data_IF_689169479269
#
_entry.id   IF_689169479269
#
_cell.length_a   1.000
_cell.length_b   1.000
_cell.length_c   1.000
_cell.angle_alpha   90.00
_cell.angle_beta   90.00
_cell.angle_gamma   90.00
#
_symmetry.space_group_name_H-M   'P 1'
#
loop_
_entity.id
_entity.type
_entity.pdbx_description
1 polymer ?
#
# COMPACT_ATOMS: atom_id res chain seq x y z
N UNK A 1 6.39 -28.09 1.21
CA UNK A 1 5.47 -26.19 1.10
C UNK A 1 5.13 -25.73 2.53
N UNK A 2 6.57 -25.12 3.13
CA UNK A 2 5.59 -24.40 4.48
C UNK A 2 5.03 -23.31 4.41
N UNK A 3 3.58 -23.10 4.39
CA UNK A 3 2.73 -22.11 4.46
C UNK A 3 3.30 -20.79 5.41
N UNK A 4 3.54 -19.64 4.94
CA UNK A 4 4.02 -18.79 6.16
C UNK A 4 2.76 -18.31 6.68
N UNK A 5 2.60 -18.42 8.64
CA UNK A 5 1.24 -18.05 8.76
C UNK A 5 1.65 -16.14 8.79
N UNK A 6 2.75 -15.86 8.55
CA UNK A 6 2.52 -14.15 8.48
C UNK A 6 2.01 -14.26 6.95
N UNK A 7 2.18 -14.76 6.15
CA UNK A 7 1.34 -14.14 4.78
C UNK A 7 0.14 -14.90 4.56
N UNK A 8 -0.17 -15.69 4.80
CA UNK A 8 -1.60 -15.91 5.00
C UNK A 8 -2.32 -15.18 6.53
N UNK A 9 -1.97 -15.02 6.80
CA UNK A 9 -2.82 -13.32 7.68
C UNK A 9 -2.95 -11.85 7.10
N UNK A 10 -1.75 -12.10 6.67
CA UNK A 10 -1.26 -10.56 5.46
C UNK A 10 -2.12 -10.57 4.68
N UNK A 11 -2.65 -12.00 3.50
CA UNK A 11 -3.83 -12.06 2.74
C UNK A 11 -4.91 -11.91 3.26
N UNK A 12 -5.27 -12.30 4.35
CA UNK A 12 -6.81 -12.01 4.91
C UNK A 12 -7.54 -10.30 5.62
N UNK A 13 -6.08 -10.20 5.72
CA UNK A 13 -5.97 -8.41 5.85
C UNK A 13 -6.13 -7.62 4.75
N UNK A 14 -5.60 -8.20 3.31
CA UNK A 14 -5.72 -7.58 2.34
C UNK A 14 -7.10 -7.77 2.16
N UNK A 15 -7.58 -8.55 2.10
CA UNK A 15 -9.45 -9.03 1.39
C UNK A 15 -10.35 -8.51 2.40
N UNK A 16 -10.36 -8.17 3.66
CA UNK A 16 -11.27 -7.86 4.41
C UNK A 16 -11.38 -6.03 4.77
N UNK A 17 -12.32 -5.54 5.09
CA UNK A 17 -12.60 -4.12 5.28
C UNK A 17 -11.79 -3.47 6.55
N UNK A 18 -11.60 -4.47 7.20
CA UNK A 18 -10.42 -3.69 9.02
C UNK A 18 -9.37 -3.59 7.88
N UNK A 19 -8.70 -3.71 6.93
CA UNK A 19 -7.81 -2.91 6.23
C UNK A 19 -7.72 -1.60 5.94
N UNK A 20 -8.82 -0.98 5.62
CA UNK A 20 -8.81 0.24 5.31
C UNK A 20 -9.37 1.12 6.32
N UNK A 21 -9.18 0.68 7.98
CA UNK A 21 -9.89 1.48 8.67
C UNK A 21 -8.10 2.40 9.44
N UNK A 22 -7.00 1.19 9.11
CA UNK A 22 -6.08 1.51 9.24
C UNK A 22 -5.00 1.89 8.76
N UNK A 23 -5.56 2.44 7.32
CA UNK A 23 -4.61 3.06 6.09
C UNK A 23 -4.58 4.45 6.24
N UNK A 24 -5.46 5.10 7.18
CA UNK A 24 -4.84 7.04 7.54
C UNK A 24 -3.90 6.20 8.39
N UNK A 25 -3.89 5.87 9.45
CA UNK A 25 -2.85 5.48 10.45
C UNK A 25 -1.27 5.35 10.06
N UNK A 26 -1.31 4.26 9.15
CA UNK A 26 -0.26 3.85 8.23
C UNK A 26 0.16 4.28 7.25
N UNK A 27 -0.40 5.50 6.85
CA UNK A 27 -0.29 6.50 5.71
C UNK A 27 0.56 7.49 6.40
N UNK A 28 0.23 7.74 7.38
CA UNK A 28 0.42 9.11 8.29
C UNK A 28 1.86 8.55 9.52
N UNK A 29 1.70 7.60 9.70
CA UNK A 29 3.28 6.98 10.39
C UNK A 29 4.22 6.35 8.89
N UNK A 30 4.02 6.30 8.01
CA UNK A 30 5.16 6.16 6.52
C UNK A 30 5.15 7.56 6.29
N UNK A 31 4.53 8.74 6.37
CA UNK A 31 4.75 9.82 5.90
C UNK A 31 5.59 10.74 7.30
N UNK A 32 5.43 10.85 8.51
CA UNK A 32 6.64 10.80 9.52
C UNK A 32 7.28 10.68 9.62
N UNK A 33 7.78 9.14 9.11
CA UNK A 33 8.92 8.27 9.05
C UNK A 33 9.86 8.48 7.54
N UNK A 34 9.62 8.82 6.58
CA UNK A 34 9.64 8.94 5.38
C UNK A 34 9.56 7.58 4.37
N UNK A 35 8.93 6.66 5.54
CA UNK A 35 8.49 5.42 4.67
C UNK A 35 9.43 4.15 5.92
N UNK A 36 10.14 4.73 6.73
CA UNK A 36 10.66 3.98 7.43
C UNK A 36 9.05 2.89 8.36
N UNK A 37 8.86 3.47 8.67
CA UNK A 37 7.97 2.90 9.60
C UNK A 37 6.48 2.38 8.75
N UNK A 38 5.94 1.57 8.82
CA UNK A 38 4.47 1.03 7.98
C UNK A 38 3.87 -0.14 8.95
N UNK A 39 2.68 -0.10 8.79
CA UNK A 39 1.87 -1.05 9.71
C UNK A 39 1.95 -2.38 8.88
N UNK A 40 2.04 -2.08 7.63
CA UNK A 40 2.45 -3.12 6.73
C UNK A 40 3.41 -3.90 6.28
N UNK A 41 4.60 -3.24 6.68
CA UNK A 41 5.67 -3.49 7.19
C UNK A 41 6.18 -4.40 8.02
N UNK A 42 5.18 -3.65 9.03
CA UNK A 42 5.40 -4.60 10.14
C UNK A 42 5.04 -6.17 10.34
N UNK A 43 3.85 -6.37 9.23
CA UNK A 43 3.40 -7.99 8.76
C UNK A 43 4.21 -8.63 8.38
N UNK A 44 5.08 -7.79 7.42
CA UNK A 44 6.35 -8.74 6.66
C UNK A 44 6.00 -8.27 4.87
N UNK A 45 5.48 -7.54 4.78
CA UNK A 45 4.77 -6.68 3.45
C UNK A 45 5.87 -5.13 3.33
N UNK A 46 6.13 -5.66 1.59
CA UNK A 46 6.85 -4.55 1.12
C UNK A 46 6.08 -3.37 0.88
N UNK A 47 6.24 -2.37 1.04
CA UNK A 47 5.76 -1.18 0.67
C UNK A 47 6.83 0.05 0.21
N UNK A 48 5.78 1.37 -0.76
CA UNK A 48 6.34 2.32 -1.26
C UNK A 48 5.84 3.75 -0.93
N UNK A 49 6.32 4.40 -1.15
CA UNK A 49 5.35 5.67 -1.52
C UNK A 49 5.24 6.11 -2.50
N UNK A 50 4.21 6.34 -3.04
CA UNK A 50 3.84 6.92 -4.41
C UNK A 50 3.63 8.26 -4.43
N UNK A 51 4.24 9.73 -5.14
CA UNK A 51 4.05 10.46 -5.06
C UNK A 51 3.57 11.07 -6.34
N UNK A 52 1.78 11.16 -6.67
CA UNK A 52 1.84 11.57 -8.39
C UNK A 52 0.85 12.94 -8.12
N UNK A 53 0.58 13.85 -9.17
CA UNK A 53 -0.04 14.88 -9.52
C UNK A 53 -1.49 14.61 -9.38
N UNK A 54 -2.10 15.22 -9.15
CA UNK A 54 -3.25 14.79 -9.29
C UNK A 54 -4.01 15.40 -10.37
N UNK A 55 -4.53 14.85 -11.13
CA UNK A 55 -4.69 15.28 -12.39
C UNK A 55 -5.82 16.17 -12.66
N UNK A 56 -6.70 16.65 -11.85
CA UNK A 56 -7.67 17.83 -11.40
C UNK A 56 -7.41 18.60 -10.90
N UNK A 57 -6.77 18.90 -10.06
CA UNK A 57 -6.21 19.92 -9.09
C UNK A 57 -4.78 20.02 -9.30
N UNK A 58 -4.23 19.52 -9.83
CA UNK A 58 -2.36 19.71 -9.96
C UNK A 58 -1.52 19.48 -8.74
N UNK A 59 -2.05 19.00 -7.52
CA UNK A 59 -1.82 18.97 -5.92
C UNK A 59 -1.08 17.72 -6.15
N UNK A 60 0.26 17.32 -5.58
CA UNK A 60 1.00 16.34 -5.39
C UNK A 60 0.17 15.51 -3.81
N UNK A 61 -0.16 14.31 -4.31
CA UNK A 61 -0.54 13.68 -3.32
C UNK A 61 0.28 12.21 -3.26
N UNK A 62 1.01 11.95 -2.03
CA UNK A 62 1.31 10.92 -1.56
C UNK A 62 0.39 9.79 -1.18
N UNK A 63 0.37 7.94 -1.68
CA UNK A 63 0.01 7.18 -1.16
C UNK A 63 0.67 5.78 -1.08
N UNK A 64 1.04 5.14 0.09
CA UNK A 64 1.76 4.20 0.52
C UNK A 64 0.61 2.55 -0.53
N UNK A 65 1.91 1.92 -1.29
CA UNK A 65 1.65 1.35 -1.97
C UNK A 65 2.68 0.14 -1.46
N UNK A 66 1.61 -1.53 -1.70
CA UNK A 66 2.46 -2.28 -1.92
C UNK A 66 3.12 -2.93 -2.92
N UNK A 67 4.17 -3.06 -3.27
CA UNK A 67 4.77 -3.01 -4.73
C UNK A 67 5.80 -4.88 -4.63
N UNK A 68 6.02 -4.87 -5.72
CA UNK A 68 6.89 -6.26 -6.03
C UNK A 68 8.10 -5.99 -6.99
N UNK A 69 9.38 -6.18 -6.59
CA UNK A 69 10.51 -5.24 -7.51
C UNK A 69 11.20 -6.51 -8.42
N UNK A 70 10.73 -6.08 -9.93
CA UNK A 70 11.28 -6.46 -10.88
C UNK A 70 12.03 -6.07 -11.53
N UNK A 71 13.58 -6.28 -11.22
CA UNK A 71 15.03 -5.80 -11.47
C UNK A 71 15.08 -4.54 -11.12
N UNK A 72 15.22 -3.53 -11.39
CA UNK A 72 15.28 -2.12 -11.60
C UNK A 72 13.96 -1.03 -11.03
N UNK A 73 13.06 -1.87 -11.61
CA UNK A 73 11.69 -1.74 -11.28
C UNK A 73 10.81 -1.59 -9.99
N UNK A 74 9.68 -1.28 -10.12
CA UNK A 74 8.76 -1.06 -8.95
C UNK A 74 7.09 -1.52 -10.01
N UNK A 75 6.67 -2.89 -9.20
CA UNK A 75 5.33 -2.84 -9.74
C UNK A 75 4.59 -2.99 -8.75
N UNK A 76 3.46 -2.34 -9.22
CA UNK A 76 2.19 -1.79 -8.13
C UNK A 76 1.07 -2.25 -8.77
N UNK A 77 -0.09 -2.31 -8.07
CA UNK A 77 -1.06 -3.22 -8.61
C UNK A 77 -2.46 -2.01 -7.97
N UNK A 78 -2.94 -1.37 -9.21
CA UNK A 78 -3.99 -0.33 -9.27
C UNK A 78 -5.29 -0.91 -8.76
N UNK A 79 -5.34 -1.89 -7.78
CA UNK A 79 -6.70 -2.99 -7.31
C UNK A 79 -7.58 -1.96 -6.57
N UNK A 80 -7.36 -0.59 -5.57
CA UNK A 80 -8.00 -0.08 -4.86
C UNK A 80 -8.79 -0.77 -4.35
N UNK A 81 -8.19 -1.38 -3.17
CA UNK A 81 -8.57 -2.55 -2.27
C UNK A 81 -10.01 -3.49 -2.65
N UNK A 82 -9.95 -3.59 -4.34
CA UNK A 82 -10.86 -4.41 -4.49
C UNK A 82 -12.34 -3.83 -4.96
N UNK A 83 -12.35 -2.71 -5.00
CA UNK A 83 -12.73 -1.22 -5.48
C UNK A 83 -13.50 -1.14 -6.65
N UNK A 84 -14.87 -0.86 -6.95
CA UNK A 84 -15.27 -0.97 -8.42
C UNK A 84 -14.95 0.08 -9.12
N UNK A 85 -13.77 0.96 -8.87
CA UNK A 85 -13.37 1.90 -9.03
C UNK A 85 -11.27 2.27 -8.95
N UNK A 86 -11.19 2.56 -10.52
CA UNK A 86 -9.26 2.93 -10.10
C UNK A 86 -9.34 4.07 -9.10
N UNK A 87 -8.23 3.36 -8.06
CA UNK A 87 -7.56 4.25 -7.50
C UNK A 87 -7.10 6.20 -8.21
N UNK A 88 -7.29 6.67 -7.31
CA UNK A 88 -7.22 8.20 -8.12
C UNK A 88 -5.27 8.57 -8.82
N UNK A 89 -4.64 7.81 -8.06
CA UNK A 89 -3.52 7.72 -8.69
C UNK A 89 -3.07 7.17 -9.83
N UNK A 90 -3.79 6.39 -10.15
CA UNK A 90 -4.19 5.65 -12.19
C UNK A 90 -5.05 6.62 -12.95
#
# INVERSE_FOLDING_TARGET
MTVDPLRAVARRLATTGLGKLLVPLDRALQQRTAGRVGLLRLIGMRSLLLTTTGRKTGQPRTVPLLYVADGSDFVVAGSNWGGGSHPGWS
#
